data_IF_299130159223
#
_entry.id   IF_299130159223
#
_cell.length_a   1.000
_cell.length_b   1.000
_cell.length_c   1.000
_cell.angle_alpha   90.00
_cell.angle_beta   90.00
_cell.angle_gamma   90.00
#
_symmetry.space_group_name_H-M   'P 1'
#
loop_
_entity.id
_entity.type
_entity.pdbx_description
1 polymer ?
#
# COMPACT_ATOMS: atom_id res chain seq x y z
N UNK A 1 10.54 -21.89 -6.54
CA UNK A 1 8.94 -21.98 -6.51
C UNK A 1 8.59 -20.66 -6.88
N UNK A 2 8.69 -20.32 -8.74
CA UNK A 2 8.14 -18.99 -9.10
C UNK A 2 6.53 -18.47 -8.32
N UNK A 3 6.16 -17.49 -7.85
CA UNK A 3 4.99 -17.22 -7.56
C UNK A 3 4.00 -16.86 -8.73
N UNK A 4 4.44 -17.09 -9.67
CA UNK A 4 3.44 -16.38 -11.33
C UNK A 4 2.20 -16.96 -11.07
N UNK A 5 2.63 -18.23 -11.21
CA UNK A 5 1.29 -19.66 -11.12
C UNK A 5 0.26 -19.74 -10.12
N UNK A 6 -0.65 -18.58 -9.52
CA UNK A 6 -1.70 -18.74 -8.67
C UNK A 6 -2.00 -17.90 -9.20
N UNK A 7 -3.24 -17.88 -10.09
CA UNK A 7 -4.47 -17.04 -10.26
C UNK A 7 -4.33 -15.44 -10.73
N UNK A 8 -5.11 -14.88 -11.40
CA UNK A 8 -5.12 -13.69 -11.54
C UNK A 8 -5.41 -12.47 -10.54
N UNK A 9 -5.75 -12.80 -9.33
CA UNK A 9 -6.13 -12.21 -8.23
C UNK A 9 -4.60 -12.48 -7.51
N UNK A 10 -3.73 -13.55 -7.69
CA UNK A 10 -2.41 -14.01 -6.78
C UNK A 10 -1.30 -12.88 -7.49
N UNK A 11 -1.71 -12.46 -9.09
CA UNK A 11 -0.66 -11.79 -9.46
C UNK A 11 -0.59 -10.49 -9.07
N UNK A 12 -1.14 -9.57 -8.81
CA UNK A 12 -1.19 -8.50 -8.56
C UNK A 12 -1.00 -8.75 -6.89
N UNK A 13 -1.51 -9.01 -6.04
CA UNK A 13 -0.92 -9.43 -4.58
C UNK A 13 0.42 -9.73 -4.72
N UNK A 14 1.65 -10.77 -5.44
CA UNK A 14 2.65 -10.83 -5.76
C UNK A 14 3.48 -9.56 -6.57
N UNK A 15 2.80 -9.13 -6.67
CA UNK A 15 3.90 -7.34 -7.49
C UNK A 15 3.66 -6.48 -6.68
N UNK A 16 2.13 -6.64 -5.56
CA UNK A 16 2.11 -5.69 -4.22
C UNK A 16 3.24 -6.26 -2.88
N UNK A 17 3.50 -7.62 -2.94
CA UNK A 17 4.36 -7.93 -2.17
C UNK A 17 6.05 -7.46 -2.94
N UNK A 18 6.44 -7.35 -4.02
CA UNK A 18 7.56 -7.01 -4.31
C UNK A 18 7.81 -5.69 -4.46
N UNK A 19 6.90 -4.63 -4.81
CA UNK A 19 6.87 -3.53 -4.31
C UNK A 19 7.05 -2.99 -2.94
N UNK A 20 6.31 -3.96 -1.99
CA UNK A 20 6.59 -3.42 -0.97
C UNK A 20 8.38 -3.58 -0.27
N UNK A 21 8.81 -4.77 -0.50
CA UNK A 21 10.47 -5.24 -0.29
C UNK A 21 11.14 -4.16 -0.73
N UNK A 22 10.89 -3.51 -1.91
CA UNK A 22 11.68 -2.47 -2.68
C UNK A 22 11.56 -1.22 -1.82
N UNK A 23 10.43 -0.99 -1.48
CA UNK A 23 9.98 0.36 -0.37
C UNK A 23 11.01 0.13 0.70
N UNK A 24 11.22 -0.43 1.61
CA UNK A 24 11.86 -1.01 2.60
C UNK A 24 13.15 -0.61 2.12
N UNK A 25 13.60 -1.14 1.16
CA UNK A 25 15.29 -1.57 1.07
C UNK A 25 15.59 0.37 0.45
N UNK A 26 14.36 0.96 -0.19
CA UNK A 26 14.91 2.12 -0.47
C UNK A 26 15.23 2.25 -1.91
N UNK A 27 14.85 1.36 -2.43
CA UNK A 27 14.96 1.04 -4.17
C UNK A 27 13.72 0.68 -4.50
N UNK A 28 13.76 2.78 -4.71
CA UNK A 28 12.53 3.66 -5.01
C UNK A 28 12.01 2.96 -6.56
N UNK A 29 12.81 3.00 -7.50
CA UNK A 29 12.80 2.41 -8.85
C UNK A 29 12.38 1.39 -9.25
N UNK A 30 12.78 -0.10 -8.59
CA UNK A 30 11.93 -1.04 -8.69
C UNK A 30 11.05 -1.18 -7.95
N UNK A 31 10.86 -0.69 -7.33
CA UNK A 31 8.98 -0.20 -6.31
C UNK A 31 8.45 0.32 -7.41
N UNK A 32 8.45 1.60 -7.87
CA UNK A 32 7.43 2.17 -8.97
C UNK A 32 6.99 1.19 -10.08
N UNK A 33 8.63 0.18 -10.54
CA UNK A 33 8.45 -0.57 -11.87
C UNK A 33 7.41 -1.53 -11.36
N UNK A 34 7.47 -2.60 -9.91
CA UNK A 34 6.94 -3.58 -9.80
C UNK A 34 5.48 -3.73 -9.42
N UNK A 35 5.12 -2.21 -8.78
CA UNK A 35 3.77 -1.42 -8.53
C UNK A 35 2.99 -0.99 -9.73
N UNK A 36 3.83 -0.47 -10.90
CA UNK A 36 3.22 0.07 -12.09
C UNK A 36 2.93 -1.23 -12.94
N UNK A 37 3.44 -2.18 -13.00
CA UNK A 37 3.23 -3.58 -13.60
C UNK A 37 1.84 -4.09 -13.17
N UNK A 38 1.87 -4.22 -11.95
CA UNK A 38 0.49 -4.77 -10.67
C UNK A 38 -0.80 -3.88 -11.49
N UNK A 39 -0.57 -2.72 -10.92
CA UNK A 39 -1.97 -1.77 -11.63
C UNK A 39 -1.89 -1.34 -12.90
N UNK A 40 -1.38 -1.50 -14.03
CA UNK A 40 -1.58 -1.67 -15.30
C UNK A 40 -2.48 -2.64 -16.11
N UNK A 41 -2.87 -3.80 -15.19
CA UNK A 41 -3.92 -4.36 -15.21
C UNK A 41 -4.94 -4.68 -15.26
N UNK A 42 -5.44 -3.33 -14.57
CA UNK A 42 -6.47 -2.85 -14.14
C UNK A 42 -7.11 -1.59 -14.40
N UNK A 43 -5.51 -0.73 -14.47
CA UNK A 43 -6.06 0.72 -14.48
C UNK A 43 -5.70 1.13 -15.67
N UNK A 44 -6.57 2.81 -15.94
CA UNK A 44 -6.36 3.09 -17.71
C UNK A 44 -5.31 3.91 -18.03
N UNK A 45 -4.94 4.04 -19.32
CA UNK A 45 -3.15 4.66 -19.38
C UNK A 45 -3.08 5.59 -19.06
N UNK A 46 -4.57 6.62 -18.10
CA UNK A 46 -4.05 8.16 -17.83
C UNK A 46 -3.82 8.08 -16.28
N UNK A 47 -4.36 6.88 -15.72
CA UNK A 47 -4.25 6.47 -14.06
C UNK A 47 -2.44 5.77 -14.52
N UNK A 48 -2.07 5.45 -15.53
CA UNK A 48 -0.79 4.98 -15.08
C UNK A 48 -0.04 6.29 -15.46
N UNK A 49 -0.31 6.98 -16.33
CA UNK A 49 0.44 8.01 -16.70
C UNK A 49 0.72 9.26 -15.58
N UNK A 50 -0.30 9.38 -14.68
CA UNK A 50 -0.73 10.31 -13.61
C UNK A 50 0.36 9.49 -12.51
N UNK A 51 0.88 8.33 -12.63
CA UNK A 51 1.63 7.80 -11.46
C UNK A 51 2.94 7.98 -11.84
N UNK A 52 3.63 7.90 -13.36
CA UNK A 52 4.67 7.94 -13.38
C UNK A 52 5.08 9.17 -13.56
N UNK A 53 4.57 9.81 -14.09
CA UNK A 53 4.36 11.35 -13.82
C UNK A 53 4.77 12.12 -12.51
N UNK A 54 3.90 11.69 -11.80
CA UNK A 54 4.43 11.81 -10.24
C UNK A 54 6.10 11.29 -9.90
N UNK A 55 6.19 10.29 -9.88
CA UNK A 55 7.44 10.20 -9.68
C UNK A 55 8.56 10.68 -10.36
N UNK A 56 8.36 10.68 -12.29
CA UNK A 56 9.22 11.83 -13.00
C UNK A 56 10.08 13.43 -12.38
N UNK A 57 8.81 13.55 -11.61
CA UNK A 57 9.19 15.01 -11.22
C UNK A 57 9.39 15.04 -9.69
N UNK A 58 9.02 14.36 -9.17
CA UNK A 58 9.67 14.30 -7.15
C UNK A 58 10.18 13.19 -6.58
N UNK A 59 10.26 11.71 -7.31
CA UNK A 59 10.69 10.66 -7.23
C UNK A 59 9.74 10.23 -6.09
N UNK A 60 10.46 9.40 -5.02
CA UNK A 60 9.11 8.76 -4.03
C UNK A 60 7.93 9.25 -3.68
N UNK A 61 8.39 10.59 -3.20
CA UNK A 61 6.95 11.49 -2.75
C UNK A 61 6.05 11.81 -3.74
N UNK A 62 6.37 11.80 -4.99
CA UNK A 62 5.50 11.96 -6.00
C UNK A 62 4.65 11.11 -6.84
N UNK A 63 5.46 10.00 -6.23
CA UNK A 63 4.86 8.94 -6.47
C UNK A 63 4.01 8.46 -5.69
N UNK A 64 3.79 8.68 -4.36
CA UNK A 64 3.01 8.27 -3.12
C UNK A 64 1.61 9.27 -3.28
N UNK A 65 2.32 10.20 -3.64
CA UNK A 65 1.47 11.61 -3.77
C UNK A 65 0.24 11.06 -5.06
N UNK A 66 0.34 10.86 -6.29
CA UNK A 66 -0.30 10.58 -7.03
C UNK A 66 -0.79 8.78 -7.02
N UNK A 67 -0.16 7.78 -6.51
CA UNK A 67 -0.80 6.50 -5.94
C UNK A 67 -1.42 7.07 -5.00
N UNK A 68 -1.95 8.05 -3.76
CA UNK A 68 -3.07 8.16 -3.20
C UNK A 68 -3.89 9.19 -3.87
N UNK A 69 -3.54 9.98 -4.89
CA UNK A 69 -4.94 10.75 -5.75
C UNK A 69 -5.51 9.22 -6.74
N UNK A 70 -4.93 8.19 -7.02
CA UNK A 70 -5.71 6.96 -7.87
C UNK A 70 -6.38 6.18 -6.88
N UNK A 71 -5.49 5.84 -5.71
CA UNK A 71 -6.79 5.13 -4.50
C UNK A 71 -8.15 5.80 -4.16
N UNK A 72 -7.58 6.96 -3.91
CA UNK A 72 -8.99 7.65 -3.33
C UNK A 72 -9.66 7.94 -4.67
N UNK A 73 -9.30 7.93 -6.00
CA UNK A 73 -10.06 8.01 -7.19
C UNK A 73 -11.21 6.71 -7.58
N UNK A 74 -10.39 5.18 -6.53
CA UNK A 74 -11.57 4.07 -6.42
C UNK A 74 -11.32 3.30 -5.41
N UNK A 75 -11.98 4.42 -4.43
CA UNK A 75 -12.30 3.69 -3.24
C UNK A 75 -13.57 2.86 -3.20
N UNK A 76 -14.30 2.46 -4.13
CA UNK A 76 -15.59 1.35 -3.80
C UNK A 76 -14.75 -0.04 -3.77
N UNK A 77 -13.62 -0.33 -4.33
CA UNK A 77 -12.94 -1.60 -4.21
C UNK A 77 -12.73 -2.44 -3.06
N UNK A 78 -12.55 -3.60 -2.71
CA UNK A 78 -12.38 -4.36 -1.31
C UNK A 78 -10.69 -3.79 -0.41
N UNK A 79 -10.99 -3.90 0.60
CA UNK A 79 -9.43 -3.01 1.11
C UNK A 79 -9.05 -1.08 0.63
N UNK A 80 -9.80 -0.67 -0.15
CA UNK A 80 -9.21 0.40 -0.59
C UNK A 80 -8.90 1.52 0.49
N UNK A 81 -9.44 1.25 1.79
CA UNK A 81 -8.95 2.20 3.03
C UNK A 81 -7.52 1.42 3.32
N UNK A 82 -7.25 0.42 3.15
CA UNK A 82 -6.05 -0.09 3.77
C UNK A 82 -4.68 0.69 2.32
N UNK A 83 -5.22 0.72 0.93
CA UNK A 83 -4.16 1.33 0.62
C UNK A 83 -3.72 2.66 0.46
N UNK A 84 -5.06 3.19 0.47
CA UNK A 84 -5.07 4.95 0.74
C UNK A 84 -4.31 4.79 2.56
N UNK A 85 -4.26 4.29 3.56
CA UNK A 85 -3.65 4.42 4.79
C UNK A 85 -2.09 3.93 4.29
N UNK A 86 -1.69 3.02 3.85
CA UNK A 86 -0.50 2.90 3.13
C UNK A 86 0.30 4.28 2.43
N UNK A 87 -0.47 4.28 1.46
CA UNK A 87 0.31 6.05 0.87
C UNK A 87 0.07 7.33 1.94
N UNK A 88 -0.52 7.06 2.58
CA UNK A 88 -0.60 8.64 4.11
C UNK A 88 1.03 8.23 4.29
N UNK A 89 1.13 6.68 5.23
CA UNK A 89 2.01 6.15 5.75
C UNK A 89 3.60 6.90 5.10
N UNK A 90 3.07 6.45 4.07
CA UNK A 90 4.48 6.48 3.13
C UNK A 90 4.88 7.88 2.61
N UNK A 91 4.07 8.93 2.79
CA UNK A 91 4.37 10.55 2.78
C UNK A 91 4.41 10.80 4.02
N UNK A 92 4.44 10.01 5.14
CA UNK A 92 4.75 10.44 6.70
C UNK A 92 3.64 11.16 7.24
N UNK A 93 2.29 11.09 7.04
CA UNK A 93 0.96 11.87 7.31
C UNK A 93 0.63 10.42 8.35
N UNK A 94 1.17 10.55 9.50
CA UNK A 94 0.49 9.30 10.17
C UNK A 94 -0.77 9.55 10.90
N UNK A 95 -0.88 10.46 10.86
CA UNK A 95 -2.39 11.18 11.79
C UNK A 95 -3.13 10.04 10.62
N UNK A 96 -3.22 10.60 9.40
CA UNK A 96 -4.55 10.26 8.28
C UNK A 96 -3.85 8.93 7.67
N UNK A 97 -2.95 8.58 7.83
CA UNK A 97 -2.50 7.18 7.78
C UNK A 97 -3.65 5.74 8.96
N UNK A 98 -3.57 6.67 10.42
CA UNK A 98 -4.29 5.99 11.30
C UNK A 98 -5.83 6.00 10.89
N UNK A 99 -5.97 7.27 10.38
CA UNK A 99 -7.51 7.59 10.11
C UNK A 99 -8.55 6.28 9.11
N UNK A 100 -7.34 6.17 8.21
CA UNK A 100 -7.83 4.88 7.33
C UNK A 100 -7.45 3.54 7.48
N UNK A 101 -6.77 3.73 8.47
CA UNK A 101 -5.92 1.88 8.73
C UNK A 101 -7.38 2.12 9.94
N UNK A 102 -8.26 2.59 10.96
CA UNK A 102 -9.14 2.60 11.23
C UNK A 102 -10.83 1.85 10.18
N UNK A 103 -10.78 2.29 9.26
CA UNK A 103 -11.78 2.40 8.25
C UNK A 103 -11.22 0.71 7.52
N UNK A 104 -10.31 0.54 7.19
CA UNK A 104 -9.55 -0.69 6.98
C UNK A 104 -10.15 -1.85 7.57
N UNK A 105 -10.21 -1.37 9.17
CA UNK A 105 -10.11 -2.47 10.06
C UNK A 105 -12.42 -3.21 10.07
N UNK A 106 -12.53 -1.49 10.23
CA UNK A 106 -14.04 -1.82 9.70
C UNK A 106 -14.46 -2.43 8.70
N UNK A 107 -13.66 -2.19 7.60
CA UNK A 107 -14.16 -2.75 6.25
C UNK A 107 -13.72 -4.70 6.50
N UNK A 108 -13.24 -4.44 7.30
CA UNK A 108 -12.54 -6.19 7.15
C UNK A 108 -11.49 -7.13 6.45
N UNK A 109 -11.04 -5.60 6.02
CA UNK A 109 -9.72 -5.86 5.05
C UNK A 109 -8.96 -6.62 5.20
N UNK A 110 -8.62 -7.95 4.60
CA UNK A 110 -7.63 -9.29 4.97
C UNK A 110 -5.68 -8.90 5.20
N UNK A 111 -5.16 -7.66 4.11
CA UNK A 111 -4.19 -7.17 5.25
C UNK A 111 -4.08 -6.41 6.06
N UNK A 112 -5.05 -6.26 6.98
CA UNK A 112 -5.36 -5.44 8.36
C UNK A 112 -4.31 -7.44 9.16
N UNK A 113 -4.46 -8.44 8.96
CA UNK A 113 -3.87 -9.59 9.66
C UNK A 113 -2.33 -9.90 9.01
N UNK A 114 -1.72 -8.97 7.99
CA UNK A 114 0.06 -8.66 7.90
C UNK A 114 0.53 -7.45 8.84
N UNK A 115 -0.25 -6.97 9.34
CA UNK A 115 0.02 -5.41 9.73
C UNK A 115 1.32 -6.01 11.20
N UNK A 116 1.24 -6.12 11.65
CA UNK A 116 2.49 -6.61 12.96
C UNK A 116 3.50 -7.39 12.01
N UNK A 117 3.97 -8.29 10.71
CA UNK A 117 4.31 -8.76 10.12
C UNK A 117 5.34 -7.80 9.27
N UNK A 118 4.91 -6.63 8.57
CA UNK A 118 5.14 -5.87 7.66
C UNK A 118 5.50 -4.75 7.82
N UNK A 119 7.51 -5.10 7.65
CA UNK A 119 8.16 -4.25 8.12
C UNK A 119 8.08 -2.36 7.56
N UNK A 120 7.46 -2.47 6.83
CA UNK A 120 6.71 -0.62 5.71
C UNK A 120 6.39 -0.34 7.45
N UNK A 121 5.70 -0.81 8.42
CA UNK A 121 4.91 -0.03 9.79
C UNK A 121 6.32 -0.27 11.03
N UNK A 122 7.75 -0.25 10.87
CA UNK A 122 8.52 -0.32 10.99
C UNK A 122 8.30 1.60 12.08
N UNK A 123 8.47 2.42 11.20
CA UNK A 123 8.26 3.68 11.52
C UNK A 123 7.37 4.27 12.32
N UNK A 124 5.86 3.59 11.91
CA UNK A 124 4.92 3.79 13.03
C UNK A 124 4.66 2.87 14.28
N UNK A 125 5.58 1.68 14.43
CA UNK A 125 5.05 0.60 15.61
C UNK A 125 5.49 1.36 17.27
N UNK A 126 6.00 2.20 17.13
CA UNK A 126 5.87 2.72 18.45
C UNK A 126 4.45 3.96 18.82
N UNK A 127 4.11 4.30 17.97
CA UNK A 127 2.64 4.53 18.27
C UNK A 127 1.64 3.97 18.61
N UNK A 128 1.11 4.81 19.86
CA UNK A 128 0.19 3.97 20.79
C UNK A 128 -1.17 3.39 20.18
N UNK A 129 -1.36 3.83 18.96
CA UNK A 129 -2.39 3.95 18.07
C UNK A 129 -2.33 2.36 17.42
N UNK A 130 -1.08 2.13 16.73
CA UNK A 130 -0.53 0.81 16.24
C UNK A 130 -0.57 -0.55 16.94
N UNK A 131 -0.07 -0.26 18.49
CA UNK A 131 -1.13 -1.40 19.28
C UNK A 131 -2.47 -1.32 19.16
N UNK A 132 -2.95 -0.55 19.50
CA UNK A 132 -4.55 -0.87 19.47
C UNK A 132 -5.49 -1.50 18.46
N UNK A 133 -4.52 -1.06 16.65
CA UNK A 133 -5.18 -1.55 16.00
C UNK A 133 -4.59 -3.07 16.00
N UNK A 134 -3.56 -3.72 16.29
CA UNK A 134 -3.20 -5.32 16.31
C UNK A 134 -4.17 -5.47 17.55
N UNK A 135 -4.69 -5.06 19.19
CA UNK A 135 -5.35 -5.43 19.89
C UNK A 135 -6.76 -5.99 19.04
N UNK A 136 -6.80 -4.99 18.38
CA UNK A 136 -8.56 -5.22 17.23
C UNK A 136 -8.45 -6.30 16.56
N UNK A 137 -7.27 -7.08 15.69
CA UNK A 137 -7.46 -7.42 14.83
C UNK A 137 -6.99 -8.64 15.58
N UNK A 138 -6.85 -9.02 16.46
CA UNK A 138 -7.09 -10.28 17.76
C UNK A 138 -5.20 -10.77 16.94
N UNK A 139 -4.64 -10.03 16.47
CA UNK A 139 -3.18 -10.65 15.91
C UNK A 139 -2.46 -10.67 17.90
N UNK A 140 -2.65 -10.58 18.64
CA UNK A 140 -1.98 -11.08 20.03
C UNK A 140 -1.94 -12.07 20.41
N UNK A 141 -0.50 -12.34 19.97
CA UNK A 141 0.06 -13.33 20.92
C UNK A 141 1.03 -13.49 21.50
#
# INVERSE_FOLDING_TARGET
>A
MHASEIAPDGAAAVQGWVSNIYEVEGKYDQSVAADLKGIEVYATPQQVHLLRSGYEKSGWKGYREAHLQYSLSQIDHQCASYDIAEDYRALGRVDEAFDWFDRAFDERCIFMMALNADPRHDGIRSDPRFHELLRRTNLVH
#
